data_IF_158577337442
#
_entry.id   IF_158577337442
#
_cell.length_a   1.000
_cell.length_b   1.000
_cell.length_c   1.000
_cell.angle_alpha   90.00
_cell.angle_beta   90.00
_cell.angle_gamma   90.00
#
_symmetry.space_group_name_H-M   'P 1'
#
loop_
_entity.id
_entity.type
_entity.pdbx_description
1 polymer ?
#
# COMPACT_ATOMS: atom_id res chain seq x y z
N UNK A 1 21.89 7.58 -7.76
CA UNK A 1 21.03 7.54 -8.82
C UNK A 1 20.53 6.13 -8.81
N UNK A 2 20.94 5.16 -8.77
CA UNK A 2 20.43 4.29 -8.80
C UNK A 2 19.05 3.66 -7.92
N UNK A 3 18.78 3.98 -6.92
CA UNK A 3 17.24 3.83 -5.70
C UNK A 3 16.53 4.19 -6.45
N UNK A 4 16.92 6.08 -7.38
CA UNK A 4 16.13 7.03 -7.47
C UNK A 4 15.62 6.40 -8.65
N UNK A 5 16.12 5.33 -9.58
CA UNK A 5 15.82 4.49 -10.58
C UNK A 5 14.90 3.44 -10.51
N UNK A 6 15.47 2.84 -9.38
CA UNK A 6 14.51 2.06 -8.85
C UNK A 6 13.11 2.14 -8.29
N UNK A 7 13.24 3.32 -7.58
CA UNK A 7 11.87 3.55 -6.98
C UNK A 7 10.67 4.46 -8.19
N UNK A 8 11.27 5.17 -9.52
CA UNK A 8 10.23 5.31 -10.32
C UNK A 8 9.82 4.48 -11.39
N UNK A 9 10.84 3.17 -11.38
CA UNK A 9 10.61 2.04 -12.72
C UNK A 9 9.90 0.92 -11.87
N UNK A 10 10.65 0.21 -10.89
CA UNK A 10 10.32 -0.96 -10.29
C UNK A 10 9.47 -1.20 -8.94
N UNK A 11 9.78 0.44 -8.00
CA UNK A 11 8.44 0.61 -6.96
C UNK A 11 7.07 1.12 -7.31
N UNK A 12 6.88 1.74 -8.23
CA UNK A 12 5.53 2.19 -8.68
C UNK A 12 5.02 1.16 -9.76
N UNK A 13 5.21 0.03 -10.07
CA UNK A 13 4.94 -0.99 -10.79
C UNK A 13 4.59 -1.87 -10.08
N UNK A 14 4.84 -2.09 -8.65
CA UNK A 14 4.11 -3.21 -7.52
C UNK A 14 3.40 -2.29 -6.92
N UNK A 15 3.95 -1.41 -6.58
CA UNK A 15 2.72 -0.01 -5.47
C UNK A 15 1.80 -0.08 -6.67
N UNK A 16 1.35 0.02 -8.06
CA UNK A 16 -0.06 0.07 -8.82
C UNK A 16 -0.80 -1.43 -8.47
N UNK A 17 -0.24 -2.73 -8.75
CA UNK A 17 -0.58 -3.64 -8.59
C UNK A 17 -1.23 -3.95 -7.58
N UNK A 18 -0.27 -3.45 -6.16
CA UNK A 18 -1.06 -3.40 -5.03
C UNK A 18 -2.04 -2.50 -4.34
N UNK A 19 -1.83 -1.07 -5.38
CA UNK A 19 -3.18 -0.33 -4.56
C UNK A 19 -4.74 -1.03 -5.24
N UNK A 20 -4.25 -1.48 -6.73
CA UNK A 20 -5.62 -2.00 -7.71
C UNK A 20 -5.80 -3.32 -7.24
N UNK A 21 -5.47 -3.72 -6.36
CA UNK A 21 -5.96 -5.48 -5.59
C UNK A 21 -6.42 -5.26 -4.46
N UNK A 22 -6.59 -6.65 -3.96
CA UNK A 22 -6.91 -6.45 -2.56
C UNK A 22 -5.43 -7.16 -2.06
N UNK A 23 -4.96 -5.82 -1.47
CA UNK A 23 -3.74 -6.48 -0.35
C UNK A 23 -3.81 -6.81 1.07
N UNK A 24 -3.54 -8.14 0.75
CA UNK A 24 -3.58 -9.35 2.36
C UNK A 24 -1.93 -8.43 2.65
N UNK A 25 -1.85 -8.37 4.23
CA UNK A 25 -0.61 -8.13 5.06
C UNK A 25 0.24 -8.84 4.54
N UNK A 26 0.48 -10.76 4.22
CA UNK A 26 0.92 -11.26 3.67
C UNK A 26 1.50 -10.80 2.08
N UNK A 27 0.67 -10.47 1.82
CA UNK A 27 1.34 -9.83 0.25
C UNK A 27 2.33 -8.55 0.52
N UNK A 28 1.98 -7.72 1.30
CA UNK A 28 2.76 -6.42 1.61
C UNK A 28 3.79 -6.83 1.73
N UNK A 29 4.08 -7.80 3.23
CA UNK A 29 5.21 -8.39 3.66
C UNK A 29 5.90 -9.02 2.93
N UNK A 30 5.56 -9.81 1.61
CA UNK A 30 6.16 -10.57 0.43
C UNK A 30 7.25 -8.84 -0.29
N UNK A 31 6.34 -8.09 -0.80
CA UNK A 31 6.72 -7.36 -1.46
C UNK A 31 7.64 -6.01 -0.81
N UNK A 32 7.78 -5.95 0.81
CA UNK A 32 8.46 -5.58 1.79
C UNK A 32 9.77 -6.24 1.56
N UNK A 33 10.06 -7.18 1.54
CA UNK A 33 11.32 -8.63 1.39
C UNK A 33 11.63 -8.23 0.32
N UNK A 34 11.23 -8.25 -0.73
CA UNK A 34 11.40 -8.06 -1.83
C UNK A 34 12.52 -6.61 -2.21
N UNK A 35 11.79 -5.55 -1.93
CA UNK A 35 11.78 -4.39 -2.26
C UNK A 35 13.45 -3.94 -1.38
N UNK A 36 13.18 -4.80 0.06
CA UNK A 36 14.49 -4.64 1.01
C UNK A 36 15.70 -4.97 0.47
N UNK A 37 15.54 -6.23 -0.05
CA UNK A 37 16.71 -7.05 -0.54
C UNK A 37 17.39 -6.32 -2.00
N UNK A 38 16.49 -5.63 -2.92
CA UNK A 38 16.99 -4.77 -3.78
C UNK A 38 17.54 -3.86 -3.41
N UNK A 39 17.21 -3.32 -1.72
CA UNK A 39 18.05 -1.55 -1.83
C UNK A 39 19.51 -1.99 -1.30
N UNK A 40 19.57 -3.53 -0.38
CA UNK A 40 20.82 -3.74 -0.15
C UNK A 40 21.27 -4.75 -1.41
N UNK A 41 21.12 -4.64 -2.34
CA UNK A 41 21.96 -5.24 -3.71
C UNK A 41 22.48 -3.84 -4.36
N UNK A 42 21.74 -2.78 -3.95
CA UNK A 42 21.82 -1.04 -4.61
C UNK A 42 22.95 -0.86 -4.13
N UNK A 43 22.92 -0.91 -1.95
CA UNK A 43 23.73 -0.38 -1.76
C UNK A 43 25.29 -1.50 -1.66
N UNK A 44 25.33 -2.33 -2.07
CA UNK A 44 26.48 -3.31 -2.29
C UNK A 44 26.51 -4.17 -0.80
N UNK A 45 25.61 -3.64 -0.12
CA UNK A 45 25.74 -4.53 1.21
C UNK A 45 25.78 -6.42 1.55
N UNK A 46 26.79 -6.72 1.50
CA UNK A 46 26.87 -8.04 1.94
C UNK A 46 26.70 -9.00 3.00
N UNK A 47 26.06 -10.54 2.97
CA UNK A 47 25.57 -11.27 4.22
C UNK A 47 25.78 -11.15 5.22
N UNK A 48 27.58 -10.74 5.79
CA UNK A 48 27.57 -10.51 7.12
C UNK A 48 27.46 -9.14 7.52
N UNK A 49 27.02 -8.02 6.73
CA UNK A 49 26.87 -6.80 7.30
C UNK A 49 25.29 -6.92 8.03
N UNK A 50 24.70 -7.45 9.00
CA UNK A 50 23.57 -7.17 9.54
C UNK A 50 23.42 -5.81 9.84
N UNK A 51 22.58 -4.92 8.90
CA UNK A 51 21.54 -3.94 9.09
C UNK A 51 20.20 -4.10 9.39
N UNK A 52 20.21 -2.66 10.41
CA UNK A 52 18.72 -2.78 10.62
C UNK A 52 17.39 -2.55 9.25
N UNK A 53 16.82 -2.71 9.24
CA UNK A 53 15.71 -2.18 8.25
C UNK A 53 15.36 -0.86 8.26
N UNK A 54 15.63 0.13 9.80
CA UNK A 54 15.46 1.63 9.90
C UNK A 54 16.63 2.49 9.20
N UNK A 55 17.71 1.75 9.18
CA UNK A 55 19.28 2.41 8.54
C UNK A 55 19.43 2.60 7.36
N UNK A 56 18.27 0.89 6.50
CA UNK A 56 18.31 1.24 5.62
C UNK A 56 17.52 2.27 5.01
N UNK A 57 16.37 2.27 5.37
CA UNK A 57 15.38 3.12 4.89
C UNK A 57 15.53 4.62 4.95
N UNK A 58 16.69 5.02 6.00
CA UNK A 58 17.24 6.13 6.00
C UNK A 58 18.32 6.62 5.68
N UNK A 59 19.08 5.62 5.24
CA UNK A 59 20.11 5.88 4.52
C UNK A 59 19.12 5.85 2.44
N UNK A 60 18.83 5.39 2.54
CA UNK A 60 17.22 5.55 1.60
C UNK A 60 16.51 6.59 0.96
N UNK A 61 16.60 7.09 1.48
CA UNK A 61 15.09 8.01 2.13
C UNK A 61 14.10 7.92 1.69
N UNK A 62 13.87 6.05 1.92
CA UNK A 62 12.39 5.48 1.43
C UNK A 62 11.43 5.00 2.93
N UNK A 63 10.19 4.95 2.36
CA UNK A 63 9.05 5.20 3.25
C UNK A 63 8.85 3.27 3.15
N UNK A 64 8.26 2.72 4.21
CA UNK A 64 7.73 1.41 3.89
C UNK A 64 6.87 1.06 2.89
N UNK A 65 6.48 -0.20 2.19
CA UNK A 65 5.82 -0.28 0.99
C UNK A 65 3.87 -0.18 1.64
N UNK A 66 3.74 -0.36 2.98
CA UNK A 66 2.62 -0.44 3.85
C UNK A 66 2.59 1.26 3.49
N UNK A 67 2.80 1.92 4.01
CA UNK A 67 3.04 3.89 4.00
C UNK A 67 2.55 3.99 2.81
N UNK A 68 3.40 3.86 1.69
CA UNK A 68 2.95 4.59 0.42
C UNK A 68 1.78 4.14 -0.23
N UNK A 69 1.80 2.39 -0.26
CA UNK A 69 -0.10 2.08 -0.42
C UNK A 69 -1.20 2.76 0.21
N UNK A 70 -1.02 2.88 1.86
CA UNK A 70 -1.67 3.86 2.37
C UNK A 70 -1.87 5.10 1.79
N UNK A 71 -0.67 6.14 1.45
CA UNK A 71 -0.91 7.39 1.48
C UNK A 71 -1.77 7.62 -0.31
N UNK A 72 -1.57 6.26 -1.16
CA UNK A 72 -2.57 6.58 -2.20
C UNK A 72 -3.51 6.04 -2.03
N UNK A 73 -3.76 4.79 -1.22
CA UNK A 73 -5.67 4.40 -1.09
C UNK A 73 -5.64 5.98 -0.48
N UNK A 74 -5.22 6.93 0.52
CA UNK A 74 -5.92 8.11 1.22
C UNK A 74 -5.92 9.17 -0.52
N UNK A 75 -5.00 9.49 -1.03
CA UNK A 75 -5.03 10.52 -1.70
C UNK A 75 -6.33 9.91 -3.55
N UNK A 76 -6.69 8.88 -3.09
CA UNK A 76 -8.02 7.98 -3.99
C UNK A 76 -9.34 8.36 -3.20
N UNK A 77 -9.07 8.35 -2.09
CA UNK A 77 -10.19 8.81 -0.92
C UNK A 77 -10.66 10.09 -1.23
N UNK A 78 -9.06 10.84 -1.13
CA UNK A 78 -9.40 12.40 -1.35
C UNK A 78 -10.32 12.75 -2.81
N UNK A 79 -9.47 11.90 -3.77
CA UNK A 79 -10.02 12.20 -5.12
C UNK A 79 -11.68 12.57 -4.98
N UNK A 80 -12.12 11.21 -4.74
CA UNK A 80 -13.80 10.78 -4.48
C UNK A 80 -14.06 11.62 -3.46
N UNK A 81 -13.91 11.74 -2.37
CA UNK A 81 -14.52 12.94 -1.57
C UNK A 81 -14.66 14.39 -2.20
N UNK A 82 -13.53 14.93 -3.08
CA UNK A 82 -14.07 16.24 -3.39
C UNK A 82 -14.70 16.26 -4.71
N UNK A 83 -14.82 14.95 -5.59
CA UNK A 83 -16.12 15.13 -6.25
C UNK A 83 -17.40 15.20 -5.83
N UNK A 84 -18.50 16.04 -6.95
CA UNK A 84 -19.70 16.12 -6.22
C UNK A 84 -20.96 14.81 -5.57
N UNK A 85 -21.38 15.49 -4.59
CA UNK A 85 -21.98 14.02 -3.62
C UNK A 85 -22.86 12.86 -4.94
N UNK A 86 -23.40 13.61 -5.75
CA UNK A 86 -24.13 12.61 -6.98
C UNK A 86 -23.44 12.08 -7.87
N UNK A 87 -21.70 11.68 -7.52
CA UNK A 87 -21.51 11.09 -8.60
C UNK A 87 -21.24 9.17 -7.98
N UNK A 88 -21.50 8.89 -9.23
CA UNK A 88 -21.88 7.11 -9.14
C UNK A 88 -20.24 6.54 -7.98
N UNK A 89 -18.82 7.29 -8.45
CA UNK A 89 -17.96 6.54 -7.16
C UNK A 89 -18.35 6.83 -5.81
N UNK A 90 -18.79 8.32 -5.54
CA UNK A 90 -18.98 8.49 -3.88
C UNK A 90 -20.59 7.97 -3.56
N UNK A 91 -21.09 7.55 -4.36
CA UNK A 91 -22.06 6.48 -3.87
C UNK A 91 -21.95 5.11 -3.84
N UNK A 92 -21.09 4.84 -4.52
CA UNK A 92 -20.55 3.12 -4.16
C UNK A 92 -19.74 3.32 -2.64
N UNK A 93 -18.89 4.40 -2.84
CA UNK A 93 -17.99 4.55 -1.64
C UNK A 93 -18.89 4.30 -0.79
N UNK A 94 -19.96 5.39 -0.18
CA UNK A 94 -20.73 5.81 0.97
C UNK A 94 -21.95 3.99 1.00
N UNK A 95 -22.07 3.51 0.01
CA UNK A 95 -23.21 2.83 0.22
C UNK A 95 -22.44 1.36 1.08
N UNK A 96 -22.96 0.76 2.23
CA UNK A 96 -22.53 0.06 2.86
C UNK A 96 -23.46 -0.84 2.15
N UNK A 97 -23.14 -2.29 1.83
CA UNK A 97 -23.59 -3.46 1.96
C UNK A 97 -24.51 -3.51 3.07
N UNK A 98 -25.96 -2.82 3.38
CA UNK A 98 -26.70 -3.32 4.42
C UNK A 98 -27.21 -4.74 3.38
N UNK A 99 -26.87 -5.54 4.01
CA UNK A 99 -27.17 -7.10 3.86
C UNK A 99 -26.67 -8.02 4.37
N UNK A 100 -27.46 -9.35 4.61
CA UNK A 100 -27.01 -10.49 4.92
C UNK A 100 -26.47 -11.22 3.98
N UNK A 101 -24.90 -10.91 3.91
CA UNK A 101 -23.92 -11.43 2.92
C UNK A 101 -24.26 -13.47 2.62
N UNK A 102 -24.43 -13.55 1.37
CA UNK A 102 -24.69 -15.04 0.99
C UNK A 102 -23.28 -15.57 1.60
N UNK A 103 -23.39 -17.11 1.52
CA UNK A 103 -22.58 -17.87 2.39
C UNK A 103 -21.79 -18.38 0.94
N UNK A 104 -20.28 -17.80 0.86
CA UNK A 104 -19.17 -17.82 0.15
C UNK A 104 -18.29 -16.30 -0.51
N UNK A 105 -19.58 -15.21 -0.23
CA UNK A 105 -19.01 -13.91 -0.02
C UNK A 105 -17.62 -13.55 0.50
N UNK A 106 -16.67 -13.58 -0.22
CA UNK A 106 -15.61 -12.55 0.66
C UNK A 106 -15.99 -11.46 2.16
N UNK A 107 -15.03 -12.15 3.06
CA UNK A 107 -16.00 -10.76 4.50
C UNK A 107 -15.77 -9.73 4.20
N UNK A 108 -14.49 -8.65 3.58
CA UNK A 108 -14.36 -7.89 3.77
C UNK A 108 -14.06 -6.78 2.52
N UNK A 109 -14.90 -5.83 2.22
CA UNK A 109 -14.88 -4.54 1.03
C UNK A 109 -13.30 -4.15 1.09
N UNK A 110 -13.09 -2.89 0.41
CA UNK A 110 -12.21 -2.14 -0.13
C UNK A 110 -12.48 -1.36 0.86
N UNK A 111 -13.61 -0.43 1.32
CA UNK A 111 -14.21 0.12 2.15
C UNK A 111 -13.77 -0.35 4.08
N UNK A 112 -13.62 -1.78 4.03
CA UNK A 112 -13.43 -2.18 5.83
C UNK A 112 -12.18 -2.46 5.55
N UNK A 113 -11.57 -2.53 4.60
CA UNK A 113 -10.07 -2.26 4.41
C UNK A 113 -9.28 -1.01 4.88
N UNK A 114 -10.05 0.02 4.17
CA UNK A 114 -9.59 1.89 4.09
C UNK A 114 -10.39 1.75 5.92
N UNK A 115 -11.32 1.47 6.22
CA UNK A 115 -11.77 1.55 7.55
C UNK A 115 -10.84 0.98 8.85
N UNK A 116 -10.54 0.12 8.39
CA UNK A 116 -9.07 -0.48 9.49
C UNK A 116 -7.76 0.37 9.41
N UNK A 117 -7.46 0.81 8.18
CA UNK A 117 -6.72 1.71 8.18
C UNK A 117 -6.57 3.01 8.87
N UNK A 118 -8.05 3.64 8.51
CA UNK A 118 -8.27 4.69 9.57
C UNK A 118 -8.42 4.35 10.77
N UNK A 119 -8.92 3.35 11.67
CA UNK A 119 -9.33 2.72 12.81
C UNK A 119 -7.83 2.47 13.56
N UNK A 120 -6.92 2.87 12.84
CA UNK A 120 -5.22 2.19 13.18
C UNK A 120 -4.26 3.51 13.74
N UNK A 121 -4.92 4.63 12.73
CA UNK A 121 -4.37 5.92 13.33
C UNK A 121 -5.21 6.87 14.61
N UNK A 122 -5.80 6.41 14.88
CA UNK A 122 -7.46 7.05 15.75
C UNK A 122 -6.44 6.64 17.19
#
# INVERSE_FOLDING_TARGET
>A
MKVRIFSTNVKTILVYGAETWRTTTTIIKKVQVFINSCLCRILDIHWPDIISNSFLWERTNQLPVEEEIRERHWEWIEHTLWKSSNCITMHALSRNAEGKLESGRRKNTLYREFEADVKKYN
#
